data_IF_342526205463
#
_entry.id   IF_342526205463
#
_cell.length_a   1.000
_cell.length_b   1.000
_cell.length_c   1.000
_cell.angle_alpha   90.00
_cell.angle_beta   90.00
_cell.angle_gamma   90.00
#
_symmetry.space_group_name_H-M   'P 1'
#
loop_
_entity.id
_entity.type
_entity.pdbx_description
1 polymer ?
#
# COMPACT_ATOMS: atom_id res chain seq x y z
N UNK A 1 -25.65 -0.23 21.37
CA UNK A 1 -25.19 -0.34 20.19
C UNK A 1 -24.05 -1.06 20.65
N UNK A 2 -23.33 -1.94 20.29
CA UNK A 2 -21.95 -2.50 20.95
C UNK A 2 -21.11 -1.84 19.67
N UNK A 3 -19.91 -1.42 19.93
CA UNK A 3 -18.86 -1.55 18.86
C UNK A 3 -18.99 -3.05 18.29
N UNK A 4 -19.29 -3.13 17.16
CA UNK A 4 -18.46 -4.07 15.86
C UNK A 4 -17.14 -4.24 16.18
N UNK A 5 -17.16 -5.69 17.09
CA UNK A 5 -14.75 -5.94 17.58
C UNK A 5 -14.62 -6.40 16.36
N UNK A 6 -13.59 -5.47 15.68
CA UNK A 6 -13.04 -5.76 14.35
C UNK A 6 -11.84 -7.01 14.63
N UNK A 7 -11.85 -7.39 14.43
CA UNK A 7 -11.47 -8.58 15.24
C UNK A 7 -10.66 -8.93 13.49
N UNK A 8 -9.11 -9.41 13.67
CA UNK A 8 -7.86 -9.19 13.05
C UNK A 8 -8.22 -10.78 12.19
N UNK A 9 -8.86 -11.02 12.94
CA UNK A 9 -8.69 -12.71 12.47
C UNK A 9 -9.92 -13.10 11.47
N UNK A 10 -10.65 -11.64 11.33
CA UNK A 10 -12.14 -11.84 10.11
C UNK A 10 -11.60 -10.97 9.14
N UNK A 11 -10.25 -10.21 8.98
CA UNK A 11 -9.91 -9.15 7.90
C UNK A 11 -8.86 -10.18 6.87
N UNK A 12 -9.46 -9.43 6.12
CA UNK A 12 -8.23 -10.30 4.61
C UNK A 12 -7.18 -10.26 4.77
N UNK A 13 -6.80 -11.48 4.43
CA UNK A 13 -4.68 -11.36 4.32
C UNK A 13 -3.68 -9.93 4.25
N UNK A 14 -2.91 -9.93 4.89
CA UNK A 14 -2.12 -9.01 4.45
C UNK A 14 -0.91 -9.29 3.22
N UNK A 15 -0.65 -8.93 1.87
CA UNK A 15 0.21 -9.39 1.19
C UNK A 15 1.40 -9.66 1.52
N UNK A 16 1.70 -8.15 2.01
CA UNK A 16 3.02 -7.33 2.77
C UNK A 16 2.40 -7.19 3.78
N UNK A 17 2.73 -8.40 4.75
CA UNK A 17 2.42 -7.89 6.58
C UNK A 17 3.34 -6.70 7.31
N UNK A 18 4.56 -6.22 6.40
CA UNK A 18 5.32 -5.17 6.97
C UNK A 18 5.27 -3.68 7.00
N UNK A 19 4.21 -3.90 6.34
CA UNK A 19 3.42 -2.48 5.66
C UNK A 19 2.39 -1.75 6.99
N UNK A 20 1.76 -3.17 7.22
CA UNK A 20 0.46 -3.13 8.02
C UNK A 20 -0.38 -2.60 7.57
N UNK A 21 -2.24 -2.55 8.33
CA UNK A 21 -3.19 -2.24 7.40
C UNK A 21 -3.61 -0.73 6.78
N UNK A 22 -2.37 -0.08 7.42
CA UNK A 22 -2.50 1.35 6.87
C UNK A 22 -2.55 1.42 5.34
N UNK A 23 -1.37 0.78 5.18
CA UNK A 23 -0.48 0.93 3.52
C UNK A 23 -1.76 0.04 2.84
N UNK A 24 -2.46 -1.53 3.51
CA UNK A 24 -3.10 -2.32 2.78
C UNK A 24 -4.18 -0.97 2.38
N UNK A 25 -4.71 -0.43 2.96
CA UNK A 25 -5.79 0.51 2.93
C UNK A 25 -6.07 1.46 1.76
N UNK A 26 -4.60 2.05 1.92
CA UNK A 26 -4.31 3.27 1.07
C UNK A 26 -4.05 2.60 -0.88
N UNK A 27 -3.50 1.37 -0.47
CA UNK A 27 -3.39 0.75 -1.69
C UNK A 27 -4.93 0.46 -2.47
N UNK A 28 -5.59 -0.14 -1.68
CA UNK A 28 -7.01 -0.27 -2.16
C UNK A 28 -7.85 0.81 -2.56
N UNK A 29 -7.69 2.27 -1.92
CA UNK A 29 -8.23 3.28 -2.11
C UNK A 29 -8.04 3.79 -3.52
N UNK A 30 -6.57 3.52 -3.74
CA UNK A 30 -6.01 3.97 -5.27
C UNK A 30 -6.16 3.06 -6.03
N UNK A 31 -6.83 1.52 -5.81
CA UNK A 31 -7.38 0.80 -7.21
C UNK A 31 -9.10 1.46 -7.41
N UNK A 32 -9.73 1.60 -6.52
CA UNK A 32 -11.06 2.17 -6.59
C UNK A 32 -10.61 3.83 -7.40
N UNK A 33 -9.86 4.40 -7.39
CA UNK A 33 -10.00 5.78 -8.20
C UNK A 33 -9.84 5.24 -9.25
N UNK A 34 -10.99 6.16 -10.08
CA UNK A 34 -11.32 5.82 -11.43
C UNK A 34 -9.97 7.10 -12.86
N UNK A 35 -10.18 8.38 -12.07
CA UNK A 35 -9.55 8.98 -12.61
C UNK A 35 -7.93 8.44 -12.65
N UNK A 36 -7.20 8.03 -14.12
CA UNK A 36 -5.87 7.84 -14.24
C UNK A 36 -4.61 8.80 -13.67
N UNK A 37 -5.04 9.86 -13.69
CA UNK A 37 -3.91 11.33 -13.32
C UNK A 37 -3.98 11.26 -11.34
N UNK A 38 -5.71 11.08 -11.24
CA UNK A 38 -5.66 11.20 -9.74
C UNK A 38 -4.56 9.60 -8.95
N UNK A 39 -5.11 8.17 -9.57
CA UNK A 39 -4.55 7.03 -9.33
C UNK A 39 -3.24 7.17 -9.39
N UNK A 40 -2.36 7.71 -10.97
CA UNK A 40 -0.71 7.26 -10.82
C UNK A 40 -0.47 8.48 -9.39
N UNK A 41 -1.05 9.57 -8.80
CA UNK A 41 -0.64 10.66 -7.94
C UNK A 41 -0.51 9.82 -6.64
N UNK A 42 -1.73 9.03 -6.53
CA UNK A 42 -2.02 8.28 -5.28
C UNK A 42 -1.17 7.09 -4.61
N UNK A 43 -0.83 6.44 -6.28
CA UNK A 43 0.47 5.47 -6.36
C UNK A 43 1.80 5.73 -6.16
N UNK A 44 1.80 7.34 -6.23
CA UNK A 44 3.55 7.89 -5.84
C UNK A 44 3.58 8.60 -4.55
N UNK A 45 2.26 9.15 -4.07
CA UNK A 45 2.31 8.88 -2.54
C UNK A 45 2.42 8.02 -1.43
N UNK A 46 1.57 6.90 -1.71
CA UNK A 46 1.81 5.98 -1.27
C UNK A 46 3.33 5.50 -0.94
N UNK A 47 3.98 5.10 -2.66
CA UNK A 47 5.72 5.11 -2.54
C UNK A 47 6.15 5.35 -1.98
N UNK A 48 6.27 6.77 -1.76
CA UNK A 48 6.84 7.62 -0.69
C UNK A 48 6.41 7.42 0.81
N UNK A 49 5.56 7.84 1.05
CA UNK A 49 4.97 6.44 2.45
C UNK A 49 5.66 5.79 2.59
N UNK A 50 5.77 4.78 1.99
CA UNK A 50 5.80 3.03 2.52
C UNK A 50 7.72 3.87 2.39
N UNK A 51 8.27 4.33 1.57
CA UNK A 51 9.80 4.78 1.89
C UNK A 51 10.76 6.29 2.79
N UNK A 52 9.09 6.59 3.09
CA UNK A 52 9.65 7.15 4.65
C UNK A 52 9.67 6.06 5.66
N UNK A 53 8.37 5.23 5.97
CA UNK A 53 8.43 4.62 6.97
C UNK A 53 8.89 3.25 6.78
N UNK A 54 10.44 3.23 5.75
CA UNK A 54 11.29 2.28 5.86
C UNK A 54 12.80 2.66 5.00
N UNK A 55 13.42 3.60 6.10
CA UNK A 55 14.44 4.58 5.06
C UNK A 55 15.39 3.69 4.27
N UNK A 56 15.83 2.58 4.95
CA UNK A 56 16.88 1.50 4.50
C UNK A 56 16.14 0.93 3.24
N UNK A 57 15.33 0.85 2.82
CA UNK A 57 14.16 0.70 1.49
C UNK A 57 14.50 1.71 0.45
N UNK A 58 14.49 3.05 1.00
CA UNK A 58 14.51 4.19 0.20
C UNK A 58 16.23 4.50 -0.03
N UNK A 59 17.30 4.02 0.92
CA UNK A 59 18.52 4.28 0.96
C UNK A 59 19.30 3.18 -0.45
N UNK A 60 19.05 2.42 -0.64
CA UNK A 60 19.48 1.16 -1.71
C UNK A 60 18.97 1.82 -3.26
N UNK A 61 20.37 1.34 -3.80
CA UNK A 61 20.12 1.68 -5.32
C UNK A 61 18.65 1.10 -5.71
N UNK A 62 18.34 0.32 -5.61
CA UNK A 62 17.47 -0.42 -5.83
C UNK A 62 16.22 -0.08 -5.36
N UNK A 63 16.15 0.17 -4.34
CA UNK A 63 14.75 0.59 -3.41
C UNK A 63 13.75 1.69 -3.94
N UNK A 64 13.94 2.16 -4.69
CA UNK A 64 12.60 2.93 -5.47
C UNK A 64 12.29 1.52 -6.26
N UNK A 65 12.84 1.09 -7.22
CA UNK A 65 11.93 -0.02 -7.84
C UNK A 65 10.97 -1.27 -6.87
N UNK A 66 11.74 -1.76 -5.93
CA UNK A 66 11.37 -2.53 -4.90
C UNK A 66 9.93 -1.71 -4.25
N UNK A 67 9.91 -1.04 -3.71
CA UNK A 67 8.64 -0.20 -3.57
C UNK A 67 7.41 -0.31 -4.60
N UNK A 68 8.25 0.12 -5.28
CA UNK A 68 6.95 -0.09 -7.10
C UNK A 68 6.59 -1.62 -6.97
N UNK A 69 7.61 -2.31 -6.98
CA UNK A 69 7.65 -4.20 -7.35
C UNK A 69 5.88 -4.47 -6.27
N UNK A 70 6.00 -3.74 -4.90
CA UNK A 70 5.82 -3.73 -3.80
C UNK A 70 4.19 -3.05 -3.61
N UNK A 71 4.50 -2.54 -4.56
CA UNK A 71 3.00 -1.43 -4.77
C UNK A 71 2.07 -2.68 -5.46
N UNK A 72 2.88 -2.82 -6.78
CA UNK A 72 2.41 -3.73 -7.94
C UNK A 72 1.52 -4.79 -7.39
N UNK A 73 2.23 -5.81 -6.57
CA UNK A 73 1.97 -7.18 -5.79
C UNK A 73 1.27 -7.33 -4.89
N UNK A 74 1.03 -5.77 -3.85
CA UNK A 74 -0.01 -4.92 -2.90
C UNK A 74 -1.42 -5.15 -4.21
N UNK A 75 -1.82 -4.27 -4.52
CA UNK A 75 -2.45 -4.22 -6.10
C UNK A 75 -3.03 -4.96 -7.15
N UNK A 76 -2.85 -6.55 -6.88
CA UNK A 76 -2.67 -7.27 -7.95
C UNK A 76 -2.30 -7.15 -8.94
N UNK A 77 -1.45 -6.44 -9.47
CA UNK A 77 -0.83 -6.09 -10.85
C UNK A 77 -2.48 -4.80 -11.88
N UNK A 78 -2.71 -4.69 -10.99
CA UNK A 78 -4.13 -3.95 -11.91
C UNK A 78 -3.92 -2.41 -11.62
N UNK A 79 -2.36 -1.63 -11.54
CA UNK A 79 -2.25 -0.39 -11.63
C UNK A 79 -1.44 0.58 -12.96
#
# INVERSE_FOLDING_TARGET
MQPDLDYNTQRSPLIITEYGRHVHRMVGLCMEEADRGKRTRMARAIVQTIGKLYPQLRNSGEGERTLWDHLHVMADYKL
#
